data_IF_590228238896
#
_entry.id   IF_590228238896
#
_cell.length_a   1.000
_cell.length_b   1.000
_cell.length_c   1.000
_cell.angle_alpha   90.00
_cell.angle_beta   90.00
_cell.angle_gamma   90.00
#
_symmetry.space_group_name_H-M   'P 1'
#
loop_
_entity.id
_entity.type
_entity.pdbx_description
1 polymer ?
#
# COMPACT_ATOMS: atom_id res chain seq x y z
N UNK A 1 -16.35 4.62 11.00
CA UNK A 1 -16.47 3.25 10.78
C UNK A 1 -15.33 2.14 10.13
N UNK A 2 -15.22 1.47 10.24
CA UNK A 2 -13.80 0.81 9.52
C UNK A 2 -14.53 -0.18 8.51
N UNK A 3 -13.68 -0.54 7.31
CA UNK A 3 -14.38 -1.58 5.96
C UNK A 3 -12.84 -2.45 6.73
N UNK A 4 -13.41 -3.84 6.71
CA UNK A 4 -12.46 -4.92 6.44
C UNK A 4 -11.44 -5.06 5.74
N UNK A 5 -10.28 -5.01 6.10
CA UNK A 5 -9.17 -4.88 5.25
C UNK A 5 -9.04 -3.08 4.59
N UNK A 6 -9.63 -2.12 4.66
CA UNK A 6 -9.51 -0.55 5.01
C UNK A 6 -9.00 -0.10 6.03
N UNK A 7 -8.25 0.87 6.46
CA UNK A 7 -8.11 1.41 7.07
C UNK A 7 -8.49 3.01 6.58
N UNK A 8 -9.35 4.01 7.20
CA UNK A 8 -9.64 5.21 6.87
C UNK A 8 -8.63 6.23 6.55
N UNK A 9 -8.59 7.02 5.49
CA UNK A 9 -7.86 7.91 5.44
C UNK A 9 -6.85 8.28 6.32
N UNK A 10 -5.46 8.58 6.85
CA UNK A 10 -5.17 8.89 8.41
C UNK A 10 -4.36 10.26 7.92
N UNK A 11 -4.10 11.70 8.27
CA UNK A 11 -3.15 12.39 8.01
C UNK A 11 -1.87 12.60 9.23
N UNK A 12 -0.73 11.49 8.74
CA UNK A 12 0.53 11.60 9.76
C UNK A 12 1.29 12.80 9.01
N UNK A 13 2.32 13.27 9.90
CA UNK A 13 2.76 14.28 9.44
C UNK A 13 2.51 15.28 8.44
N UNK A 14 1.51 15.77 8.17
CA UNK A 14 0.83 16.76 7.32
C UNK A 14 0.45 15.76 5.80
N UNK A 15 0.47 14.55 5.71
CA UNK A 15 0.16 13.77 4.77
C UNK A 15 -1.29 12.71 4.93
N UNK A 16 -2.02 12.28 4.03
CA UNK A 16 -2.93 11.83 3.69
C UNK A 16 -2.35 10.21 3.31
N UNK A 17 -3.13 9.66 4.03
CA UNK A 17 -2.51 7.80 3.89
C UNK A 17 -3.85 7.22 3.47
N UNK A 18 -3.91 6.37 2.83
CA UNK A 18 -4.97 5.65 2.60
C UNK A 18 -4.18 4.08 3.03
N UNK A 19 -4.80 3.35 3.76
CA UNK A 19 -3.97 1.55 3.70
C UNK A 19 -4.63 0.72 3.74
N UNK A 20 -4.74 -0.27 2.21
CA UNK A 20 -5.66 -1.17 1.85
C UNK A 20 -5.01 -2.24 2.10
N UNK A 21 -5.07 -3.65 1.99
CA UNK A 21 -4.58 -5.20 1.60
C UNK A 21 -3.81 -5.43 1.11
N UNK A 22 -4.27 -4.96 -0.23
CA UNK A 22 -3.92 -5.16 -1.79
C UNK A 22 -4.15 -4.45 -2.74
N UNK A 23 -4.93 -3.93 -2.76
CA UNK A 23 -5.43 -2.52 -4.05
C UNK A 23 -6.76 -2.25 -3.72
N UNK A 24 -7.32 -1.38 -5.35
CA UNK A 24 -9.00 -1.41 -5.46
C UNK A 24 -9.01 -1.80 -6.40
N UNK A 25 -9.67 -2.87 -6.77
CA UNK A 25 -10.16 -3.23 -7.86
C UNK A 25 -11.37 -2.51 -8.39
N UNK A 26 -11.57 -2.37 -9.51
CA UNK A 26 -12.62 -1.46 -10.19
C UNK A 26 -12.37 -0.28 -9.75
N UNK A 27 -11.52 0.49 -9.39
CA UNK A 27 -11.25 1.97 -9.17
C UNK A 27 -11.77 2.67 -9.99
N UNK A 28 -12.39 4.09 -9.18
CA UNK A 28 -12.70 5.23 -9.70
C UNK A 28 -12.84 6.07 -9.08
N UNK A 29 -12.50 7.16 -9.93
CA UNK A 29 -12.17 8.53 -8.91
C UNK A 29 -13.36 8.97 -8.01
N UNK A 30 -14.26 8.63 -8.82
CA UNK A 30 -15.67 8.97 -7.86
C UNK A 30 -16.13 8.42 -7.44
N UNK A 31 -15.64 7.29 -7.12
CA UNK A 31 -15.93 6.30 -6.26
C UNK A 31 -15.44 6.30 -4.73
N UNK A 32 -16.48 6.44 -3.67
CA UNK A 32 -16.18 6.54 -2.20
C UNK A 32 -15.18 4.91 -1.61
N UNK A 33 -14.30 5.05 -0.65
CA UNK A 33 -13.75 4.11 -0.30
C UNK A 33 -14.69 3.02 0.21
N UNK A 34 -15.84 3.45 0.58
CA UNK A 34 -17.05 2.64 1.66
C UNK A 34 -18.00 1.58 0.79
N UNK A 35 -17.92 2.08 -0.34
CA UNK A 35 -18.47 1.87 -1.63
C UNK A 35 -17.56 0.56 -2.22
N UNK A 36 -16.42 0.17 -1.96
CA UNK A 36 -15.83 -1.21 -2.16
C UNK A 36 -16.07 -2.50 -1.22
N UNK A 37 -16.57 -3.82 -1.92
CA UNK A 37 -16.36 -4.33 -1.34
C UNK A 37 -15.00 -5.48 -0.85
N UNK A 38 -15.12 -6.42 0.61
CA UNK A 38 -13.71 -6.70 0.63
C UNK A 38 -12.65 -7.33 -0.65
N UNK A 39 -13.53 -7.98 -0.76
CA UNK A 39 -13.23 -8.98 -2.23
C UNK A 39 -12.01 -7.66 -2.89
N UNK A 40 -12.69 -6.74 -3.70
CA UNK A 40 -12.38 -5.74 -4.30
C UNK A 40 -10.66 -5.14 -3.32
N UNK A 41 -10.45 -4.96 -2.08
CA UNK A 41 -9.50 -4.62 -1.20
C UNK A 41 -8.52 -5.75 -1.32
N UNK A 42 -8.69 -7.25 -1.14
CA UNK A 42 -7.72 -8.00 -0.61
C UNK A 42 -7.40 -8.49 -2.20
N UNK A 43 -7.46 -8.61 -3.03
CA UNK A 43 -7.51 -9.59 -4.26
C UNK A 43 -6.64 -9.55 -5.43
N UNK A 44 -6.84 -7.62 -5.41
CA UNK A 44 -6.16 -7.01 -6.84
C UNK A 44 -4.70 -6.29 -6.22
N UNK A 45 -3.86 -6.76 -6.72
CA UNK A 45 -2.94 -5.48 -6.34
C UNK A 45 -2.64 -4.41 -7.25
N UNK A 46 -2.61 -2.96 -7.39
CA UNK A 46 -3.08 -1.74 -7.74
C UNK A 46 -2.22 -1.67 -9.00
N UNK A 47 -2.57 -0.89 -10.46
CA UNK A 47 -1.31 -0.68 -11.12
C UNK A 47 -0.39 0.74 -10.54
N UNK A 48 0.91 -0.32 -9.95
CA UNK A 48 2.10 1.16 -9.47
C UNK A 48 2.62 1.93 -10.44
N UNK A 49 2.40 1.48 -11.60
CA UNK A 49 2.82 3.22 -12.56
C UNK A 49 1.83 3.95 -12.68
N UNK A 50 0.24 3.90 -11.87
CA UNK A 50 -0.38 5.02 -11.96
C UNK A 50 -0.39 5.57 -10.76
N UNK A 51 -1.01 6.77 -10.74
CA UNK A 51 -1.02 8.15 -9.74
C UNK A 51 -2.48 7.73 -9.57
N UNK A 52 -2.78 7.14 -8.22
CA UNK A 52 -4.54 7.13 -7.84
C UNK A 52 -5.43 7.98 -7.40
N UNK A 53 -4.30 8.74 -6.34
CA UNK A 53 -4.66 9.98 -5.89
C UNK A 53 -4.07 10.93 -5.73
N UNK A 54 -4.43 12.36 -6.15
CA UNK A 54 -3.23 13.53 -6.06
C UNK A 54 -2.96 13.96 -5.11
N UNK A 55 -3.41 13.33 -3.70
CA UNK A 55 -3.94 14.41 -1.94
C UNK A 55 -3.88 13.29 -1.38
N UNK A 56 -3.74 11.72 -1.44
CA UNK A 56 -2.95 10.87 -0.62
C UNK A 56 -2.21 9.82 -1.33
N UNK A 57 -1.75 9.05 -0.44
CA UNK A 57 -0.59 8.20 -0.59
C UNK A 57 -1.40 6.63 -0.46
N UNK A 58 -1.24 5.51 -0.90
CA UNK A 58 -2.14 4.35 -1.31
C UNK A 58 -0.93 3.32 -0.60
N UNK A 59 -1.38 2.82 0.33
CA UNK A 59 -0.08 2.09 1.19
C UNK A 59 -0.80 0.63 0.77
N UNK A 60 0.05 -0.27 0.67
CA UNK A 60 -0.32 -1.39 0.51
C UNK A 60 0.29 -2.75 1.17
N UNK A 61 0.10 -3.97 0.88
CA UNK A 61 0.87 -5.24 1.64
C UNK A 61 0.41 -6.08 0.01
N UNK A 62 0.45 -7.23 0.50
CA UNK A 62 -0.10 -8.50 -0.64
C UNK A 62 0.67 -8.38 -1.34
N UNK A 63 1.59 -7.93 -1.94
CA UNK A 63 1.84 -8.10 -3.21
C UNK A 63 3.54 -8.24 -2.52
N UNK A 64 4.51 -8.60 -2.79
CA UNK A 64 6.19 -8.84 -2.76
C UNK A 64 6.88 -7.67 -3.35
N UNK A 65 7.18 -7.17 -3.02
CA UNK A 65 8.30 -5.48 -4.03
C UNK A 65 8.96 -5.90 -4.96
N UNK A 66 9.37 -7.11 -5.06
CA UNK A 66 10.34 -7.96 -5.38
C UNK A 66 9.86 -8.65 -7.56
N UNK A 67 8.98 -8.31 -6.57
CA UNK A 67 7.56 -8.70 -8.29
C UNK A 67 7.14 -7.35 -8.41
N UNK A 68 7.07 -6.50 -8.00
CA UNK A 68 6.66 -4.98 -8.39
C UNK A 68 7.78 -4.71 -9.44
N UNK A 69 8.96 -4.84 -8.65
CA UNK A 69 10.26 -4.28 -9.74
C UNK A 69 11.43 -5.05 -9.15
N UNK A 70 11.94 -5.86 -9.90
CA UNK A 70 13.29 -6.64 -8.89
C UNK A 70 14.49 -5.45 -8.17
N UNK A 71 14.41 -4.06 -8.75
CA UNK A 71 15.41 -3.28 -7.88
C UNK A 71 14.57 -2.86 -6.68
N UNK A 72 13.42 -3.24 -5.91
CA UNK A 72 13.41 -3.35 -4.63
C UNK A 72 13.47 -5.14 -3.77
N UNK A 73 13.75 -5.86 -4.43
CA UNK A 73 13.73 -6.86 -3.43
C UNK A 73 14.42 -6.74 -2.56
N UNK A 74 13.21 -6.84 -1.37
CA UNK A 74 13.74 -7.06 0.09
C UNK A 74 13.59 -5.58 0.69
N UNK A 75 13.19 -4.38 0.03
CA UNK A 75 13.27 -3.33 0.20
C UNK A 75 11.48 -2.63 0.06
N UNK A 76 11.28 -1.32 0.79
CA UNK A 76 9.87 -1.03 0.84
C UNK A 76 9.90 -0.32 -0.51
N UNK A 77 8.83 -0.25 -1.69
CA UNK A 77 8.42 0.13 -2.71
C UNK A 77 8.07 1.65 -2.36
N UNK A 78 8.42 2.58 -2.84
CA UNK A 78 7.68 3.87 -2.76
C UNK A 78 8.39 5.03 -4.50
N UNK A 79 6.97 5.16 -4.78
CA UNK A 79 6.83 5.66 -6.37
C UNK A 79 5.46 5.76 -6.69
N UNK A 80 4.98 6.78 -7.31
CA UNK A 80 3.18 7.31 -8.03
C UNK A 80 2.87 7.43 -6.44
N UNK A 81 3.13 7.71 -5.71
CA UNK A 81 2.15 7.94 -4.55
C UNK A 81 1.76 6.78 -3.87
N UNK A 82 2.65 5.36 -4.15
CA UNK A 82 2.21 4.14 -3.71
C UNK A 82 3.50 3.98 -3.01
N UNK A 83 3.19 3.02 -1.11
CA UNK A 83 4.17 2.73 -0.74
C UNK A 83 3.84 1.09 -0.70
N UNK A 84 4.42 0.37 -1.02
CA UNK A 84 4.32 -1.20 -0.96
C UNK A 84 4.90 -1.87 0.36
N UNK A 85 4.86 -2.24 1.33
CA UNK A 85 5.17 -3.29 2.22
C UNK A 85 5.46 -4.28 2.56
N UNK A 86 5.06 -5.01 1.28
CA UNK A 86 5.48 -6.65 1.60
C UNK A 86 7.00 -6.61 1.06
N UNK A 87 8.31 -6.77 1.89
CA UNK A 87 8.96 -7.09 1.54
C UNK A 87 9.25 -8.63 0.88
N UNK A 88 8.65 -9.13 1.02
CA UNK A 88 8.65 -10.87 0.92
C UNK A 88 9.34 -11.70 1.89
N UNK A 89 8.68 -11.42 3.05
CA UNK A 89 8.99 -12.09 4.49
C UNK A 89 8.54 -13.69 4.16
N UNK A 90 7.64 -13.87 3.73
CA UNK A 90 6.80 -15.19 3.78
C UNK A 90 7.82 -16.04 2.86
N UNK A 91 8.60 -15.25 1.89
CA UNK A 91 10.14 -15.99 1.03
C UNK A 91 11.23 -15.77 1.25
N UNK A 92 11.37 -15.82 2.65
CA UNK A 92 12.92 -15.74 2.96
C UNK A 92 13.38 -14.50 2.92
N UNK A 93 12.63 -13.41 2.20
CA UNK A 93 13.49 -12.21 2.46
C UNK A 93 13.00 -11.24 3.54
N UNK A 94 13.66 -9.57 3.51
CA UNK A 94 13.23 -9.52 4.76
C UNK A 94 11.85 -8.73 5.38
N UNK A 95 11.67 -8.53 6.42
CA UNK A 95 10.16 -8.19 7.13
C UNK A 95 10.08 -6.21 6.51
N UNK A 96 9.80 -5.90 5.98
CA UNK A 96 9.61 -4.45 5.86
C UNK A 96 8.89 -3.59 7.25
N UNK A 97 9.37 -2.40 7.37
CA UNK A 97 8.23 -1.90 8.61
C UNK A 97 8.83 -0.08 8.41
N UNK A 98 7.67 0.96 7.86
CA UNK A 98 7.78 1.93 8.02
C UNK A 98 7.00 2.87 9.04
N UNK A 99 7.80 4.21 9.82
CA UNK A 99 7.19 4.81 10.53
C UNK A 99 7.16 6.08 9.60
N UNK A 100 5.83 6.60 9.65
CA UNK A 100 4.95 7.20 8.67
C UNK A 100 5.35 8.37 8.98
N UNK A 101 5.54 8.40 10.56
CA UNK A 101 5.82 10.02 10.80
C UNK A 101 7.23 10.78 10.04
N UNK A 102 8.14 10.01 10.31
CA UNK A 102 9.41 10.82 9.50
C UNK A 102 9.84 9.44 8.42
N UNK A 103 9.04 8.51 8.03
CA UNK A 103 8.91 7.93 6.84
C UNK A 103 10.74 7.09 6.62
N UNK A 104 10.92 6.67 8.27
CA UNK A 104 12.00 5.66 8.95
C UNK A 104 11.76 4.35 8.24
N UNK A 105 12.20 3.91 7.89
CA UNK A 105 12.49 2.59 7.29
C UNK A 105 13.16 1.41 8.26
N UNK A 106 12.47 0.29 8.66
CA UNK A 106 13.10 -0.63 9.55
C UNK A 106 13.12 -2.25 8.68
N UNK A 107 14.33 -2.79 8.77
CA UNK A 107 14.09 -4.32 8.11
C UNK A 107 14.45 -5.21 9.02
N UNK A 108 13.86 -6.01 9.32
CA UNK A 108 13.91 -7.58 10.11
C UNK A 108 14.23 -8.60 9.47
N UNK A 109 15.76 -9.40 9.49
CA UNK A 109 15.71 -10.35 8.80
C UNK A 109 15.54 -12.04 9.80
#
# INVERSE_FOLDING_TARGET
ISIPGVENPKVIGGRDYLLVHAGLDHFSKDRDIEDYGIEELISVSPDYEKVYFADKTLVTGHKPTVEINPGYKGKIFMLNGHIALDCGAAYGLPLGCLRLDDMKEFYVE
#
